data_IF_298293781491
#
_entry.id   IF_298293781491
#
_cell.length_a   1.000
_cell.length_b   1.000
_cell.length_c   1.000
_cell.angle_alpha   90.00
_cell.angle_beta   90.00
_cell.angle_gamma   90.00
#
_symmetry.space_group_name_H-M   'P 1'
#
loop_
_entity.id
_entity.type
_entity.pdbx_description
1 polymer ?
#
# COMPACT_ATOMS: atom_id res chain seq x y z
N UNK A 1 10.47 28.57 -24.56
CA UNK A 1 9.76 28.92 -23.68
C UNK A 1 9.09 27.60 -23.28
N UNK A 2 9.03 27.06 -21.76
CA UNK A 2 8.98 25.84 -21.85
C UNK A 2 7.33 25.89 -21.08
N UNK A 3 6.56 25.66 -21.40
CA UNK A 3 4.85 25.65 -20.96
C UNK A 3 5.31 25.27 -19.20
N UNK A 4 4.95 25.76 -18.21
CA UNK A 4 5.00 25.59 -17.08
C UNK A 4 3.79 25.03 -16.73
N UNK A 5 3.74 23.31 -17.10
CA UNK A 5 1.91 23.17 -16.38
C UNK A 5 2.39 23.26 -15.29
N UNK A 6 1.53 23.90 -14.50
CA UNK A 6 1.04 24.10 -13.25
C UNK A 6 -0.20 22.98 -13.25
N UNK A 7 0.74 21.58 -12.68
CA UNK A 7 -0.39 20.85 -12.07
C UNK A 7 -0.93 21.39 -10.78
N UNK A 8 -2.17 21.09 -11.49
CA UNK A 8 -3.43 21.41 -10.49
C UNK A 8 -3.12 21.35 -9.20
N UNK A 9 -2.52 21.83 -8.48
CA UNK A 9 -2.30 21.41 -7.03
C UNK A 9 -3.36 21.12 -5.59
N UNK A 10 -4.64 21.40 -6.90
CA UNK A 10 -5.64 21.44 -5.87
C UNK A 10 -6.75 20.17 -6.36
N UNK A 11 -6.49 19.64 -7.21
CA UNK A 11 -7.03 17.95 -7.40
C UNK A 11 -6.83 17.06 -6.46
N UNK A 12 -5.43 16.95 -6.42
CA UNK A 12 -4.87 16.59 -5.60
C UNK A 12 -4.93 16.57 -4.19
N UNK A 13 -6.21 17.21 -3.54
CA UNK A 13 -6.59 17.88 -2.14
C UNK A 13 -7.81 16.64 -2.39
N UNK A 14 -7.61 15.41 -1.72
CA UNK A 14 -8.65 14.83 -0.68
C UNK A 14 -9.19 13.52 -2.21
N UNK A 15 -8.03 12.57 -2.71
CA UNK A 15 -8.00 11.38 -2.91
C UNK A 15 -9.20 10.96 -1.66
N UNK A 16 -9.96 10.20 -1.62
CA UNK A 16 -10.11 9.64 -0.46
C UNK A 16 -9.37 8.48 -0.62
N UNK A 17 -8.91 8.23 0.37
CA UNK A 17 -8.02 6.79 0.90
C UNK A 17 -8.96 5.48 0.82
N UNK A 18 -10.02 5.72 0.99
CA UNK A 18 -11.03 4.57 0.47
C UNK A 18 -10.65 4.01 -0.73
N UNK A 19 -10.33 4.77 -1.63
CA UNK A 19 -10.07 4.88 -3.10
C UNK A 19 -9.07 3.74 -3.47
N UNK A 20 -8.13 4.38 -2.70
CA UNK A 20 -6.65 3.56 -2.74
C UNK A 20 -6.84 1.99 -2.28
N UNK A 21 -7.96 2.01 -1.10
CA UNK A 21 -7.57 0.51 -0.35
C UNK A 21 -9.23 -0.35 -1.51
N UNK A 22 -9.62 0.73 -1.85
CA UNK A 22 -11.39 0.08 -2.47
C UNK A 22 -10.97 -1.81 -3.40
N UNK A 23 -9.94 -1.96 -4.23
CA UNK A 23 -9.63 -2.89 -5.13
C UNK A 23 -8.44 -3.83 -4.28
N UNK A 24 -8.39 -3.87 -2.67
CA UNK A 24 -7.75 -5.25 -2.22
C UNK A 24 -9.19 -6.07 -2.07
N UNK A 25 -8.44 -6.74 -1.66
CA UNK A 25 -9.23 -8.34 -1.66
C UNK A 25 -8.46 -8.31 0.43
N UNK A 26 -10.05 -8.79 1.11
CA UNK A 26 -9.95 -8.61 2.34
C UNK A 26 -8.43 -9.14 2.68
N UNK A 27 -7.87 -10.39 2.40
CA UNK A 27 -6.49 -11.05 2.86
C UNK A 27 -5.45 -9.88 2.36
N UNK A 28 -5.69 -9.34 1.09
CA UNK A 28 -4.40 -8.09 1.14
C UNK A 28 -4.21 -7.04 1.64
N UNK A 29 -5.98 -6.46 2.35
CA UNK A 29 -6.01 -5.39 3.04
C UNK A 29 -5.53 -5.75 4.35
N UNK A 30 -5.94 -6.47 5.03
CA UNK A 30 -5.78 -7.05 6.26
C UNK A 30 -3.81 -7.61 6.31
N UNK A 31 -3.47 -8.14 5.32
CA UNK A 31 -1.80 -8.39 5.52
C UNK A 31 -1.31 -6.90 5.34
N UNK A 32 -1.71 -5.92 4.48
CA UNK A 32 -1.20 -4.54 4.58
C UNK A 32 -1.06 -3.74 5.77
N UNK A 33 -2.66 -4.00 6.39
CA UNK A 33 -2.78 -3.39 8.19
C UNK A 33 -1.88 -4.02 9.25
N UNK A 34 -2.21 -5.21 9.18
CA UNK A 34 -0.95 -6.02 9.87
C UNK A 34 0.40 -5.69 9.79
N UNK A 35 0.93 -5.71 8.36
CA UNK A 35 2.43 -5.23 8.50
C UNK A 35 2.52 -3.48 9.11
N UNK A 36 1.90 -2.75 8.79
CA UNK A 36 2.03 -1.39 8.84
C UNK A 36 1.85 -0.66 10.21
N UNK A 37 0.50 -1.67 11.14
CA UNK A 37 0.46 -1.63 12.67
C UNK A 37 2.34 -2.30 13.23
N UNK A 38 2.86 -3.37 12.89
CA UNK A 38 3.82 -4.61 13.45
C UNK A 38 4.94 -3.58 13.05
N UNK A 39 4.87 -2.43 12.46
CA UNK A 39 6.16 -1.47 12.47
C UNK A 39 7.15 -2.46 11.35
N UNK A 40 6.21 -3.18 10.69
CA UNK A 40 7.56 -3.29 9.58
C UNK A 40 8.08 -2.88 8.44
N UNK A 41 7.41 -1.47 8.59
CA UNK A 41 7.78 -0.65 7.45
C UNK A 41 8.63 0.12 7.82
N UNK A 42 9.41 -0.01 9.19
CA UNK A 42 9.99 1.25 10.04
C UNK A 42 11.38 0.45 10.13
N UNK A 43 11.82 1.96 10.54
CA UNK A 43 14.05 2.01 10.92
C UNK A 43 13.83 2.43 11.65
N UNK A 44 14.83 1.69 12.53
CA UNK A 44 14.76 0.50 12.69
C UNK A 44 13.24 -0.52 12.51
N UNK A 45 13.03 -1.69 12.11
CA UNK A 45 11.50 -2.27 11.99
C UNK A 45 11.46 -3.10 13.26
N UNK A 46 9.88 -3.05 14.09
CA UNK A 46 9.71 -3.53 14.98
C UNK A 46 9.32 -4.82 14.98
N UNK A 47 9.39 -5.47 13.53
CA UNK A 47 8.83 -6.32 13.75
C UNK A 47 9.17 -6.82 12.34
N UNK A 48 9.77 -8.13 11.70
CA UNK A 48 9.89 -9.35 10.77
C UNK A 48 8.94 -9.36 10.01
N UNK A 49 9.28 -9.94 8.86
CA UNK A 49 8.20 -10.70 7.94
C UNK A 49 7.54 -11.65 8.10
N UNK A 50 8.69 -12.62 9.08
CA UNK A 50 8.50 -14.09 9.99
C UNK A 50 7.29 -13.81 10.68
N UNK A 51 7.78 -13.04 12.18
CA UNK A 51 6.78 -12.07 12.83
C UNK A 51 5.39 -11.64 12.18
N UNK A 52 5.40 -11.21 11.70
CA UNK A 52 3.74 -10.77 10.96
C UNK A 52 3.36 -11.88 10.51
N UNK A 53 3.62 -12.54 9.67
CA UNK A 53 3.21 -13.87 8.75
C UNK A 53 2.93 -14.95 9.97
N UNK A 54 3.78 -14.97 11.21
CA UNK A 54 3.09 -15.93 12.24
C UNK A 54 1.87 -15.65 12.67
N UNK A 55 1.73 -14.00 12.99
CA UNK A 55 0.53 -13.35 13.69
C UNK A 55 -0.99 -13.34 12.65
N UNK A 56 -0.68 -13.64 11.23
CA UNK A 56 -1.86 -13.75 10.18
C UNK A 56 -1.76 -15.48 9.89
N UNK A 57 -1.28 -16.37 11.03
CA UNK A 57 -1.68 -17.53 11.03
C UNK A 57 -1.08 -18.31 9.12
N UNK A 58 -0.06 -17.98 8.66
CA UNK A 58 0.09 -18.24 6.97
C UNK A 58 1.90 -18.48 6.80
N UNK A 59 2.11 -18.71 5.86
CA UNK A 59 3.94 -19.08 6.06
C UNK A 59 4.34 -17.62 5.40
N UNK A 60 5.19 -17.04 5.52
CA UNK A 60 6.30 -16.23 5.71
C UNK A 60 6.53 -15.50 4.07
N UNK A 61 6.41 -16.86 2.85
CA UNK A 61 6.50 -16.35 1.22
C UNK A 61 4.79 -16.20 1.17
N UNK A 62 3.70 -16.76 1.67
CA UNK A 62 2.10 -16.13 1.66
C UNK A 62 2.25 -15.05 1.65
N UNK A 63 2.44 -14.51 3.63
CA UNK A 63 2.97 -13.03 3.30
C UNK A 63 3.37 -12.28 2.24
N UNK A 64 4.51 -12.55 2.44
CA UNK A 64 5.33 -11.43 1.04
C UNK A 64 4.31 -11.46 0.04
N UNK A 65 3.94 -12.63 -0.52
CA UNK A 65 3.52 -12.75 -1.54
C UNK A 65 1.68 -11.88 -1.46
N UNK A 66 0.92 -11.97 -0.59
CA UNK A 66 -0.25 -10.87 -0.24
C UNK A 66 0.07 -9.41 0.16
N UNK A 67 1.38 -8.94 0.47
CA UNK A 67 2.00 -8.10 0.75
C UNK A 67 2.11 -7.10 -0.45
N UNK A 68 3.21 -7.93 -1.55
CA UNK A 68 3.19 -7.33 -2.70
C UNK A 68 2.47 -7.27 -3.66
N UNK A 69 1.14 -7.90 -3.91
CA UNK A 69 0.01 -7.97 -4.52
C UNK A 69 -0.88 -6.63 -4.01
N UNK A 70 -0.75 -6.51 -2.81
CA UNK A 70 -1.81 -5.42 -2.23
C UNK A 70 -0.90 -4.23 -2.44
N UNK A 71 0.52 -4.00 -1.85
CA UNK A 71 1.16 -3.04 -2.05
C UNK A 71 1.06 -2.34 -4.07
N UNK A 72 1.16 -3.51 -5.14
CA UNK A 72 1.18 -3.46 -6.76
C UNK A 72 -0.09 -2.51 -6.51
N UNK A 73 -1.44 -2.99 -6.10
CA UNK A 73 -2.49 -2.33 -6.29
C UNK A 73 -2.71 -0.72 -5.55
N UNK A 74 -2.29 -0.94 -4.89
CA UNK A 74 -2.12 0.63 -4.09
C UNK A 74 -1.33 1.64 -5.12
N UNK A 75 -0.02 1.29 -5.54
CA UNK A 75 0.69 1.45 -6.20
C UNK A 75 -0.08 2.01 -7.59
N UNK A 76 -0.53 0.82 -7.93
CA UNK A 76 -1.16 1.39 -9.71
C UNK A 76 -2.19 2.34 -9.38
N UNK A 77 -3.20 2.26 -8.60
CA UNK A 77 -4.70 3.19 -7.76
C UNK A 77 -3.82 4.67 -7.59
N UNK A 78 -2.42 4.39 -7.16
CA UNK A 78 -1.92 6.21 -6.95
C UNK A 78 -0.95 6.85 -8.05
N UNK A 79 -0.53 5.75 -8.97
CA UNK A 79 -0.12 6.40 -10.14
C UNK A 79 -0.44 6.47 -11.58
N UNK A 80 -1.67 5.54 -11.67
CA UNK A 80 -1.98 5.27 -12.80
C UNK A 80 -3.67 6.46 -12.87
N UNK A 81 -4.20 6.53 -12.25
CA UNK A 81 -5.23 7.91 -11.49
C UNK A 81 -4.70 9.39 -11.60
N UNK A 82 -3.10 9.05 -11.92
CA UNK A 82 -2.74 10.47 -11.95
C UNK A 82 -2.12 10.68 -13.54
N UNK A 83 -2.25 9.75 -14.22
CA UNK A 83 -1.79 9.90 -15.58
C UNK A 83 -3.54 10.01 -16.43
N UNK A 84 -4.56 10.35 -15.58
CA UNK A 84 -5.71 10.34 -16.72
C UNK A 84 -6.61 11.68 -16.58
#
# INVERSE_FOLDING_TARGET
MLRRQQVNKEEAQSRPTSALLSDLTDRQRTTLEAAYHAGFFEWPRDASGEDVADSLQVSPPTFHQHLRKAEGKVFGALFESASG
#
